data_IF_003243322723
#
_entry.id   IF_003243322723
#
_cell.length_a   1.000
_cell.length_b   1.000
_cell.length_c   1.000
_cell.angle_alpha   90.00
_cell.angle_beta   90.00
_cell.angle_gamma   90.00
#
_symmetry.space_group_name_H-M   'P 1'
#
loop_
_entity.id
_entity.type
_entity.pdbx_description
1 polymer ?
#
# COMPACT_ATOMS: atom_id res chain seq x y z
N UNK A 1 -107.08 39.46 -22.27
CA UNK A 1 -106.42 38.08 -23.16
C UNK A 1 -106.86 36.99 -24.16
N UNK A 2 -106.52 36.95 -25.05
CA UNK A 2 -106.80 36.79 -26.61
C UNK A 2 -106.44 34.88 -26.33
N UNK A 3 -107.20 34.02 -27.35
CA UNK A 3 -106.47 32.77 -27.11
C UNK A 3 -105.47 32.37 -27.70
N UNK A 4 -105.06 34.07 -29.00
CA UNK A 4 -103.27 33.59 -29.01
C UNK A 4 -102.34 33.81 -28.08
N UNK A 5 -102.76 34.72 -27.44
CA UNK A 5 -102.04 34.96 -25.89
C UNK A 5 -101.66 33.64 -25.78
N UNK A 6 -102.46 33.14 -24.84
CA UNK A 6 -102.40 31.97 -24.12
C UNK A 6 -101.86 30.73 -25.06
N UNK A 7 -101.94 30.90 -26.07
CA UNK A 7 -101.65 29.50 -27.17
C UNK A 7 -99.92 29.82 -26.92
N UNK A 8 -99.11 30.76 -27.31
CA UNK A 8 -98.16 31.32 -27.05
C UNK A 8 -97.67 31.48 -26.06
N UNK A 9 -97.85 31.47 -24.69
CA UNK A 9 -97.47 31.24 -23.18
C UNK A 9 -97.36 29.89 -23.10
N UNK A 10 -98.09 28.99 -23.69
CA UNK A 10 -97.77 27.59 -23.64
C UNK A 10 -96.72 26.87 -24.22
N UNK A 11 -96.55 27.89 -25.66
CA UNK A 11 -95.47 27.51 -26.28
C UNK A 11 -94.36 27.35 -25.64
N UNK A 12 -94.04 28.80 -24.95
CA UNK A 12 -92.66 29.11 -23.91
C UNK A 12 -92.41 28.70 -23.14
N UNK A 13 -93.73 28.22 -22.28
CA UNK A 13 -93.39 27.24 -21.36
C UNK A 13 -92.82 25.93 -21.17
N UNK A 14 -93.31 25.60 -22.64
CA UNK A 14 -92.80 23.81 -22.70
C UNK A 14 -91.49 23.78 -23.42
N UNK A 15 -90.99 25.19 -24.10
CA UNK A 15 -89.53 25.39 -24.32
C UNK A 15 -88.86 25.89 -23.26
N UNK A 16 -89.36 26.55 -22.76
CA UNK A 16 -88.70 26.95 -21.08
C UNK A 16 -88.50 26.07 -20.46
N UNK A 17 -89.46 24.82 -20.32
CA UNK A 17 -89.02 23.47 -19.44
C UNK A 17 -88.19 22.07 -19.86
N UNK A 18 -88.02 22.18 -21.38
CA UNK A 18 -87.14 21.42 -21.95
C UNK A 18 -85.65 21.91 -21.67
N UNK A 19 -85.44 23.20 -22.06
CA UNK A 19 -84.68 23.88 -21.27
C UNK A 19 -84.20 23.84 -20.48
N UNK A 20 -84.26 23.90 -19.13
CA UNK A 20 -84.45 23.99 -17.84
C UNK A 20 -84.31 22.14 -17.25
N UNK A 21 -84.69 20.98 -18.47
CA UNK A 21 -84.74 19.48 -18.55
C UNK A 21 -82.94 19.46 -18.54
N UNK A 22 -82.43 19.90 -19.75
CA UNK A 22 -81.32 19.74 -20.51
C UNK A 22 -80.29 20.42 -19.24
N UNK A 23 -80.51 21.51 -19.03
CA UNK A 23 -79.66 22.81 -18.01
C UNK A 23 -79.41 21.75 -16.56
N UNK A 24 -80.35 20.88 -15.75
CA UNK A 24 -80.21 20.25 -15.27
C UNK A 24 -79.39 19.04 -15.32
N UNK A 25 -79.52 18.47 -16.38
CA UNK A 25 -78.85 17.41 -16.81
C UNK A 25 -77.15 17.52 -16.93
N UNK A 26 -76.93 18.69 -17.09
CA UNK A 26 -75.74 19.16 -17.56
C UNK A 26 -75.06 19.34 -16.13
N UNK A 27 -75.92 20.52 -15.31
CA UNK A 27 -75.43 20.69 -13.70
C UNK A 27 -75.08 19.24 -13.10
N UNK A 28 -75.38 18.11 -13.68
CA UNK A 28 -75.92 16.93 -12.80
C UNK A 28 -73.93 16.01 -13.05
N UNK A 29 -73.72 16.42 -14.49
CA UNK A 29 -72.41 16.06 -15.39
C UNK A 29 -71.73 16.76 -14.53
N UNK A 30 -71.56 18.31 -14.66
CA UNK A 30 -70.16 18.97 -14.17
C UNK A 30 -70.08 18.70 -12.71
N UNK A 31 -70.98 18.57 -11.57
CA UNK A 31 -71.15 18.18 -10.22
C UNK A 31 -70.27 16.78 -10.41
N UNK A 32 -70.18 15.83 -11.11
CA UNK A 32 -69.88 14.50 -11.37
C UNK A 32 -67.86 14.96 -11.36
N UNK A 33 -67.74 15.61 -12.58
CA UNK A 33 -66.88 15.93 -12.84
C UNK A 33 -65.62 16.97 -11.97
N UNK A 34 -66.59 17.98 -11.01
CA UNK A 34 -65.99 18.41 -9.67
C UNK A 34 -65.64 17.49 -8.64
N UNK A 35 -66.61 16.32 -8.85
CA UNK A 35 -66.17 15.50 -7.15
C UNK A 35 -64.91 14.85 -8.12
N UNK A 36 -64.62 13.90 -9.20
CA UNK A 36 -63.70 13.69 -9.66
C UNK A 36 -62.79 14.05 -9.83
N UNK A 37 -62.53 15.71 -10.05
CA UNK A 37 -60.93 16.62 -10.24
C UNK A 37 -60.77 16.70 -8.73
N UNK A 38 -61.82 16.64 -7.83
CA UNK A 38 -61.18 16.76 -6.39
C UNK A 38 -61.21 15.63 -5.96
N UNK A 39 -61.11 14.21 -6.02
CA UNK A 39 -60.37 13.41 -6.08
C UNK A 39 -59.45 12.81 -6.04
N UNK A 40 -58.37 13.37 -7.38
CA UNK A 40 -57.67 13.83 -8.38
C UNK A 40 -56.47 14.25 -7.61
N UNK A 41 -57.13 15.37 -7.22
CA UNK A 41 -56.24 16.45 -6.20
C UNK A 41 -56.07 16.49 -5.23
N UNK A 42 -57.00 15.68 -4.18
CA UNK A 42 -56.31 15.27 -2.64
C UNK A 42 -55.36 13.75 -3.21
N UNK A 43 -55.57 13.01 -4.45
CA UNK A 43 -54.56 12.42 -4.51
C UNK A 43 -52.98 12.59 -4.79
N UNK A 44 -53.10 13.42 -5.91
CA UNK A 44 -51.52 14.35 -6.03
C UNK A 44 -51.01 15.05 -4.91
N UNK A 45 -52.53 15.08 -3.40
CA UNK A 45 -51.57 16.55 -2.67
C UNK A 45 -50.66 15.52 -2.12
N UNK A 46 -51.57 14.19 -1.35
CA UNK A 46 -50.97 12.79 -0.77
C UNK A 46 -49.70 12.17 -1.11
N UNK A 47 -49.57 11.87 -2.84
CA UNK A 47 -48.32 11.70 -3.50
C UNK A 47 -47.26 13.34 -3.51
N UNK A 48 -47.71 14.41 -3.55
CA UNK A 48 -46.53 15.48 -3.11
C UNK A 48 -46.13 15.44 -1.60
N UNK A 49 -46.76 15.23 -0.93
CA UNK A 49 -45.90 15.22 0.65
C UNK A 49 -45.43 14.08 0.51
N UNK A 50 -45.83 12.63 0.19
CA UNK A 50 -44.69 11.74 0.48
C UNK A 50 -43.49 11.77 -0.62
N UNK A 51 -43.60 12.64 -1.17
CA UNK A 51 -42.26 12.94 -2.02
C UNK A 51 -41.21 13.92 -1.53
N UNK A 52 -41.90 14.86 -0.88
CA UNK A 52 -41.40 16.14 -0.08
C UNK A 52 -41.02 15.35 1.12
N UNK A 53 -41.12 14.53 1.33
CA UNK A 53 -40.89 13.57 2.86
C UNK A 53 -39.35 12.60 2.24
N UNK A 54 -39.87 12.07 0.99
CA UNK A 54 -38.59 11.37 0.69
C UNK A 54 -37.60 11.76 0.23
N UNK A 55 -37.67 13.39 -0.29
CA UNK A 55 -36.35 14.37 -0.74
C UNK A 55 -35.67 14.62 0.90
N UNK A 56 -36.31 15.17 1.91
CA UNK A 56 -36.07 15.77 2.69
C UNK A 56 -35.12 14.16 3.58
N UNK A 57 -35.18 12.88 3.17
CA UNK A 57 -34.44 11.70 3.49
C UNK A 57 -33.61 11.77 2.77
N UNK A 58 -33.24 11.75 1.53
CA UNK A 58 -32.38 11.57 0.65
C UNK A 58 -31.29 12.86 1.30
N UNK A 59 -31.83 14.26 1.34
CA UNK A 59 -30.58 15.22 1.58
C UNK A 59 -30.60 15.13 3.31
N UNK A 60 -30.91 14.26 3.91
CA UNK A 60 -29.77 14.19 5.19
C UNK A 60 -28.87 12.74 5.28
N UNK A 61 -29.47 11.72 3.95
CA UNK A 61 -28.23 10.63 3.56
C UNK A 61 -27.03 11.33 2.94
N UNK A 62 -27.43 12.34 2.06
CA UNK A 62 -26.50 12.96 1.48
C UNK A 62 -25.38 13.48 2.61
N UNK A 63 -26.03 14.24 2.84
CA UNK A 63 -25.23 15.52 4.01
C UNK A 63 -23.93 14.36 5.22
N UNK A 64 -24.73 13.33 5.39
CA UNK A 64 -24.45 12.26 6.27
C UNK A 64 -23.17 11.89 5.25
N UNK A 65 -23.10 11.26 4.31
CA UNK A 65 -22.19 10.51 3.53
C UNK A 65 -21.34 11.36 3.24
N UNK A 66 -21.68 13.04 2.90
CA UNK A 66 -20.11 13.80 2.54
C UNK A 66 -19.61 14.01 3.97
N UNK A 67 -20.23 13.74 5.17
CA UNK A 67 -19.38 14.07 6.40
C UNK A 67 -18.38 12.95 6.75
N UNK A 68 -19.06 11.61 6.28
CA UNK A 68 -17.97 10.39 6.26
C UNK A 68 -16.69 10.52 5.28
N UNK A 69 -17.58 10.90 3.96
CA UNK A 69 -15.91 11.15 2.87
C UNK A 69 -15.07 11.79 3.62
N UNK A 70 -15.57 13.38 4.46
CA UNK A 70 -14.27 13.98 4.90
C UNK A 70 -13.63 13.12 5.85
N UNK A 71 -14.35 12.54 6.42
CA UNK A 71 -13.22 11.97 7.65
C UNK A 71 -12.67 10.41 6.80
N UNK A 72 -12.82 9.97 6.04
CA UNK A 72 -12.18 8.76 5.28
C UNK A 72 -11.25 9.10 4.70
N UNK A 73 -11.43 10.63 3.74
CA UNK A 73 -10.18 11.42 3.05
C UNK A 73 -9.00 11.90 4.19
N UNK A 74 -9.26 12.40 4.81
CA UNK A 74 -8.51 12.60 6.38
C UNK A 74 -7.92 11.14 6.86
N UNK A 75 -8.40 10.51 7.12
CA UNK A 75 -7.45 8.95 7.63
C UNK A 75 -6.73 8.60 6.67
N UNK A 76 -7.07 8.85 5.21
CA UNK A 76 -6.19 8.03 4.28
C UNK A 76 -5.29 9.42 4.52
N UNK A 77 -5.20 10.19 4.35
CA UNK A 77 -3.93 11.09 4.05
C UNK A 77 -3.33 10.90 5.44
N UNK A 78 -3.68 10.89 6.35
CA UNK A 78 -2.65 10.37 8.14
C UNK A 78 -1.90 9.47 7.84
N UNK A 79 -2.91 8.10 7.11
CA UNK A 79 -1.76 6.78 7.22
C UNK A 79 -1.12 6.69 6.16
N UNK A 80 -1.18 7.73 5.03
CA UNK A 80 0.16 7.86 3.85
C UNK A 80 1.54 8.83 4.39
N UNK A 81 1.02 9.41 5.36
CA UNK A 81 2.37 10.33 6.17
C UNK A 81 2.67 9.59 7.45
N UNK A 82 1.98 8.85 8.11
CA UNK A 82 2.22 7.96 8.84
C UNK A 82 3.54 6.25 8.04
N UNK A 83 2.55 6.18 7.03
CA UNK A 83 3.78 4.97 5.97
C UNK A 83 4.78 5.69 5.99
N UNK A 84 5.06 6.65 5.51
CA UNK A 84 6.17 7.66 4.93
C UNK A 84 7.15 7.78 6.10
N UNK A 85 6.73 7.95 7.07
CA UNK A 85 7.70 8.61 8.37
C UNK A 85 8.30 7.08 8.83
N UNK A 86 7.60 5.99 8.57
CA UNK A 86 7.79 4.29 8.92
C UNK A 86 8.73 4.05 8.21
N UNK A 87 8.77 4.29 6.75
CA UNK A 87 9.87 3.78 6.27
C UNK A 87 10.96 4.47 6.29
N UNK A 88 11.15 6.01 6.44
CA UNK A 88 11.88 6.66 6.74
C UNK A 88 12.86 6.12 7.96
N UNK A 89 12.03 5.96 9.21
CA UNK A 89 12.79 5.11 10.50
C UNK A 89 13.43 4.29 9.95
N UNK A 90 12.31 3.51 9.05
CA UNK A 90 13.14 1.67 9.29
C UNK A 90 13.99 1.99 8.05
N UNK A 91 14.72 2.24 7.04
CA UNK A 91 15.84 2.98 6.80
C UNK A 91 16.72 3.59 7.28
N UNK A 92 16.47 4.47 8.25
CA UNK A 92 17.38 5.23 9.13
C UNK A 92 17.69 3.95 10.35
N UNK A 93 17.25 2.96 10.36
CA UNK A 93 17.23 2.00 11.90
C UNK A 93 18.48 0.55 10.90
N UNK A 94 17.89 0.65 9.64
CA UNK A 94 18.61 -0.65 8.73
C UNK A 94 20.27 0.40 8.61
N UNK A 95 20.39 0.87 8.73
CA UNK A 95 21.22 2.42 8.30
C UNK A 95 22.56 2.17 9.33
N UNK A 96 21.84 2.32 10.37
CA UNK A 96 21.93 2.52 11.88
C UNK A 96 22.85 1.31 12.71
N UNK A 97 22.09 0.23 11.98
CA UNK A 97 22.44 -1.78 11.99
C UNK A 97 23.79 -2.16 11.50
N UNK A 98 23.53 -1.56 10.18
CA UNK A 98 25.20 -1.60 9.33
C UNK A 98 25.99 -1.18 9.35
N UNK A 99 26.02 0.07 10.30
CA UNK A 99 27.08 1.16 10.24
C UNK A 99 27.71 0.46 11.80
N UNK A 100 26.83 -0.13 12.61
CA UNK A 100 27.25 -0.82 14.13
C UNK A 100 27.51 -2.15 14.05
N UNK A 101 27.08 -2.95 12.82
CA UNK A 101 28.12 -4.18 12.40
C UNK A 101 29.18 -3.58 12.27
N UNK A 102 29.55 -2.48 11.22
CA UNK A 102 30.60 -2.30 10.16
C UNK A 102 31.61 -2.00 11.52
N UNK A 103 31.17 -1.38 12.64
CA UNK A 103 32.33 -0.78 13.64
C UNK A 103 32.48 -1.72 14.65
N UNK A 104 31.17 -2.89 14.76
CA UNK A 104 32.01 -4.08 15.73
C UNK A 104 32.75 -5.52 15.01
N UNK A 105 32.69 -5.24 13.52
CA UNK A 105 33.93 -6.25 13.13
C UNK A 105 35.04 -5.15 11.91
N UNK A 106 36.03 -4.67 12.54
CA UNK A 106 37.25 -4.06 11.62
C UNK A 106 37.53 -4.91 10.52
N UNK A 107 37.83 -6.06 10.95
CA UNK A 107 38.48 -7.10 10.17
C UNK A 107 37.84 -7.16 9.02
N UNK A 108 36.62 -7.08 8.60
CA UNK A 108 35.26 -7.26 7.43
C UNK A 108 35.71 -6.39 7.08
N UNK A 109 36.13 -6.10 5.50
CA UNK A 109 35.72 -4.81 4.88
C UNK A 109 33.97 -4.36 4.65
N UNK A 110 33.59 -3.06 4.78
CA UNK A 110 32.50 -2.55 5.21
C UNK A 110 31.83 -2.84 3.43
N UNK A 111 32.25 -2.98 2.65
CA UNK A 111 31.66 -2.70 1.42
C UNK A 111 31.03 -4.42 0.86
N UNK A 112 31.11 -5.78 1.87
CA UNK A 112 30.78 -7.07 2.00
C UNK A 112 29.78 -7.02 2.79
N UNK A 113 29.36 -6.24 3.74
CA UNK A 113 28.35 -5.83 4.26
C UNK A 113 26.91 -5.07 3.68
N UNK A 114 26.17 -5.78 2.95
CA UNK A 114 25.76 -5.42 1.85
C UNK A 114 23.91 -5.89 2.19
N UNK A 115 23.09 -5.19 1.15
CA UNK A 115 21.78 -4.78 1.95
C UNK A 115 20.57 -4.50 2.67
N UNK A 116 19.42 -4.02 2.06
CA UNK A 116 18.02 -3.15 2.66
C UNK A 116 17.36 -3.67 3.54
N UNK A 117 17.29 -4.99 4.00
CA UNK A 117 16.81 -4.98 5.07
C UNK A 117 17.79 -5.81 6.55
N UNK A 118 17.63 -6.14 7.32
CA UNK A 118 18.23 -6.71 8.66
C UNK A 118 18.82 -7.92 8.57
N UNK A 119 17.56 -8.96 7.59
CA UNK A 119 18.22 -10.58 7.05
C UNK A 119 18.84 -10.30 6.06
N UNK A 120 18.98 -9.33 4.70
CA UNK A 120 20.01 -9.64 3.97
C UNK A 120 21.47 -9.30 4.68
N UNK A 121 21.62 -8.03 5.49
CA UNK A 121 22.81 -7.62 6.31
C UNK A 121 23.44 -9.04 6.75
N UNK A 122 22.66 -9.64 7.57
CA UNK A 122 22.97 -10.61 8.36
C UNK A 122 23.41 -11.91 7.37
N UNK A 123 22.98 -12.04 6.39
CA UNK A 123 23.65 -13.21 5.44
C UNK A 123 24.73 -12.56 4.50
N UNK A 124 24.57 -11.22 4.05
CA UNK A 124 26.02 -10.64 3.60
C UNK A 124 27.46 -10.79 4.82
N UNK A 125 26.68 -10.96 6.35
CA UNK A 125 28.21 -10.82 7.27
C UNK A 125 28.55 -12.10 7.35
N UNK A 126 27.46 -13.21 7.46
CA UNK A 126 28.09 -14.15 7.53
C UNK A 126 29.20 -14.66 6.32
N UNK A 127 28.41 -14.86 4.66
CA UNK A 127 29.24 -14.28 3.85
C UNK A 127 30.79 -13.95 3.54
N UNK A 128 30.89 -12.97 4.36
CA UNK A 128 31.90 -11.94 4.57
C UNK A 128 32.85 -12.63 5.61
N UNK A 129 32.29 -13.05 6.67
CA UNK A 129 33.21 -14.06 7.72
C UNK A 129 33.99 -14.70 6.87
N UNK A 130 33.06 -15.77 6.00
CA UNK A 130 33.73 -16.78 5.71
C UNK A 130 34.58 -16.86 4.60
N UNK A 131 34.30 -15.99 3.84
CA UNK A 131 35.76 -15.07 2.86
C UNK A 131 36.90 -14.72 3.78
N UNK A 132 36.78 -14.17 4.57
CA UNK A 132 37.77 -13.64 5.26
C UNK A 132 38.65 -14.93 6.34
N UNK A 133 38.01 -15.82 6.51
CA UNK A 133 38.47 -16.96 7.34
C UNK A 133 39.00 -17.52 6.21
N UNK A 134 38.98 -18.29 5.02
CA UNK A 134 38.74 -18.91 4.15
C UNK A 134 40.41 -17.91 3.50
N UNK A 135 40.25 -16.73 3.09
CA UNK A 135 41.40 -15.86 3.13
C UNK A 135 42.86 -16.18 4.05
N UNK A 136 42.41 -15.78 5.43
CA UNK A 136 43.35 -16.37 6.40
C UNK A 136 43.90 -17.61 6.45
N UNK A 137 43.04 -18.96 5.99
CA UNK A 137 43.49 -19.40 6.12
C UNK A 137 44.52 -20.30 5.02
N UNK A 138 44.43 -19.69 3.77
CA UNK A 138 45.12 -19.84 2.23
C UNK A 138 46.30 -19.11 2.85
N UNK A 139 46.30 -18.03 3.40
CA UNK A 139 47.78 -17.23 3.74
C UNK A 139 48.63 -17.67 4.79
N UNK A 140 48.09 -18.52 5.60
CA UNK A 140 48.99 -19.30 6.73
C UNK A 140 49.11 -20.22 6.61
N UNK A 141 48.73 -21.02 5.19
CA UNK A 141 48.93 -22.29 4.68
C UNK A 141 49.92 -21.77 3.29
N UNK A 142 50.38 -20.77 3.03
CA UNK A 142 50.84 -20.22 1.98
C UNK A 142 52.43 -19.88 2.60
N UNK A 143 52.43 -19.18 4.10
CA UNK A 143 53.13 -18.90 4.88
C UNK A 143 53.99 -20.00 5.03
N UNK A 144 53.29 -21.13 5.89
CA UNK A 144 53.79 -22.11 6.25
C UNK A 144 54.58 -23.08 5.14
N UNK A 145 53.75 -23.12 4.03
CA UNK A 145 54.74 -23.63 2.54
C UNK A 145 55.66 -23.07 2.17
N UNK A 146 56.13 -21.78 2.62
CA UNK A 146 57.24 -20.60 2.35
C UNK A 146 58.50 -20.91 2.73
N UNK A 147 58.23 -21.18 4.29
CA UNK A 147 59.48 -21.80 5.32
C UNK A 147 60.14 -22.70 4.77
N UNK A 148 61.77 -22.50 3.88
CA UNK A 148 62.15 -23.07 3.98
C UNK A 148 63.01 -24.07 5.18
N UNK A 149 63.57 -25.25 5.07
CA UNK A 149 63.95 -25.37 6.34
C UNK A 149 64.97 -25.04 6.77
N UNK A 150 65.33 -24.24 7.75
CA UNK A 150 67.06 -24.25 8.07
C UNK A 150 67.44 -25.28 8.16
N UNK A 151 68.42 -25.70 7.34
CA UNK A 151 68.78 -26.76 6.95
C UNK A 151 69.80 -26.75 5.70
N UNK A 152 70.49 -25.96 5.38
CA UNK A 152 71.76 -26.75 4.66
C UNK A 152 72.55 -27.71 5.59
N UNK A 153 73.09 -28.90 5.29
CA UNK A 153 73.13 -29.90 6.53
C UNK A 153 74.62 -28.61 6.69
N UNK A 154 75.26 -28.95 7.90
CA UNK A 154 76.35 -28.77 8.85
C UNK A 154 77.16 -29.58 7.62
N UNK A 155 78.19 -28.81 7.26
CA UNK A 155 79.25 -29.12 6.31
C UNK A 155 80.07 -30.15 7.65
N UNK A 156 80.05 -31.12 7.47
CA UNK A 156 80.75 -32.45 7.66
C UNK A 156 82.11 -32.08 7.66
N UNK A 157 82.95 -31.86 8.68
CA UNK A 157 84.19 -31.80 8.19
C UNK A 157 84.83 -33.02 7.67
N UNK A 158 85.89 -33.07 6.93
CA UNK A 158 86.58 -34.59 6.12
C UNK A 158 86.78 -34.92 7.67
N UNK A 159 86.66 -36.19 8.01
CA UNK A 159 87.41 -37.19 9.24
C UNK A 159 88.68 -37.49 9.02
N UNK A 160 89.52 -36.44 9.66
CA UNK A 160 90.96 -37.14 9.66
C UNK A 160 91.18 -37.91 10.64
N UNK A 161 90.66 -38.75 11.60
CA UNK A 161 90.90 -39.36 12.90
C UNK A 161 91.20 -40.78 11.82
N UNK A 162 91.00 -41.36 11.10
CA UNK A 162 91.28 -42.22 9.90
C UNK A 162 93.16 -42.24 9.47
N UNK A 163 93.38 -41.21 9.43
CA UNK A 163 94.92 -40.87 8.92
C UNK A 163 95.99 -40.78 9.37
N UNK A 164 96.90 -41.44 9.39
CA UNK A 164 98.16 -41.42 10.46
C UNK A 164 99.07 -40.43 10.63
N UNK A 165 99.41 -39.99 11.49
CA UNK A 165 100.01 -38.54 11.32
C UNK A 165 101.22 -38.06 10.46
N UNK A 166 101.80 -39.03 9.57
CA UNK A 166 102.21 -38.23 8.33
C UNK A 166 101.51 -38.11 7.20
N UNK A 167 99.98 -38.95 7.00
CA UNK A 167 99.11 -38.39 6.02
C UNK A 167 98.35 -37.29 6.25
N UNK A 168 98.27 -36.75 7.57
CA UNK A 168 97.47 -35.63 8.18
C UNK A 168 98.36 -34.30 7.65
N UNK A 169 100.08 -34.30 7.77
CA UNK A 169 101.02 -33.54 7.10
C UNK A 169 100.58 -33.06 5.42
N UNK A 170 101.00 -34.14 4.90
CA UNK A 170 100.74 -33.96 3.76
C UNK A 170 99.13 -33.47 3.26
N UNK A 171 98.43 -34.09 3.75
CA UNK A 171 97.03 -33.46 3.35
C UNK A 171 96.96 -32.23 3.64
N UNK A 172 97.66 -31.92 4.70
CA UNK A 172 97.36 -30.12 4.98
C UNK A 172 98.65 -28.98 3.82
N UNK A 173 99.82 -29.90 3.45
CA UNK A 173 100.41 -29.38 2.69
C UNK A 173 99.58 -28.89 0.76
N UNK A 174 99.06 -30.37 0.44
CA UNK A 174 98.64 -30.68 -0.84
C UNK A 174 97.33 -29.04 -1.15
N UNK A 175 96.98 -28.91 0.38
CA UNK A 175 95.51 -28.15 0.21
C UNK A 175 95.90 -26.38 1.08
N UNK A 176 97.24 -26.38 0.48
CA UNK A 176 97.49 -25.01 0.99
C UNK A 176 97.98 -24.24 -0.61
#
# INVERSE_FOLDING_TARGET
MTEEEIQALKDELETTKSALGETKTELESVRGELGTAQGERDTYKDSISAKEDTITQLEQAVASKDSDILILKQAASDSDVIASEAKQSLANAVSSYKTTLSQANPAIPVHLITGDTIEAIDESLVSAQTMVDQVRTTIEAEIAAGRVPAGAPARTPPDLSALSPREKIQYAITKS
#
